data_IF_715917933612
#
_entry.id   IF_715917933612
#
_cell.length_a   1.000
_cell.length_b   1.000
_cell.length_c   1.000
_cell.angle_alpha   90.00
_cell.angle_beta   90.00
_cell.angle_gamma   90.00
#
_symmetry.space_group_name_H-M   'P 1'
#
loop_
_entity.id
_entity.type
_entity.pdbx_description
1 polymer ?
#
# COMPACT_ATOMS: atom_id res chain seq x y z
N UNK A 1 5.91 -16.03 19.37
CA UNK A 1 4.86 -16.30 19.41
C UNK A 1 3.86 -15.23 18.25
N UNK A 2 3.31 -16.06 17.10
CA UNK A 2 2.50 -14.75 15.93
C UNK A 2 1.31 -14.86 16.67
N UNK A 3 0.81 -13.85 16.65
CA UNK A 3 -0.70 -13.29 16.89
C UNK A 3 -1.08 -12.32 15.76
N UNK A 4 -2.51 -13.32 15.47
CA UNK A 4 -3.07 -13.14 14.49
C UNK A 4 -3.79 -11.49 14.27
N UNK A 5 -3.69 -10.61 14.10
CA UNK A 5 -4.14 -9.23 14.05
C UNK A 5 -5.61 -9.34 13.40
N UNK A 6 -6.48 -9.37 14.21
CA UNK A 6 -7.77 -8.53 13.40
C UNK A 6 -8.00 -7.20 13.24
N UNK A 7 -8.56 -6.83 12.19
CA UNK A 7 -8.35 -5.17 11.26
C UNK A 7 -9.71 -4.83 11.41
N UNK A 8 -10.11 -3.34 12.46
CA UNK A 8 -11.23 -3.53 12.21
C UNK A 8 -12.42 -2.74 10.77
N UNK A 9 -13.04 -2.99 10.78
CA UNK A 9 -14.36 -3.37 9.77
C UNK A 9 -14.37 -1.96 8.64
N UNK A 10 -13.45 -1.07 8.25
CA UNK A 10 -13.71 0.16 6.85
C UNK A 10 -13.72 -0.61 5.68
N UNK A 11 -14.44 -1.00 4.90
CA UNK A 11 -14.13 -1.93 3.46
C UNK A 11 -13.31 -2.69 3.65
N UNK A 12 -13.62 -3.95 3.98
CA UNK A 12 -12.52 -5.31 4.16
C UNK A 12 -11.56 -5.44 2.82
N UNK A 13 -10.55 -5.10 3.33
CA UNK A 13 -9.56 -5.72 2.70
C UNK A 13 -8.81 -7.01 3.46
N UNK A 14 -8.88 -8.04 2.09
CA UNK A 14 -8.01 -9.46 2.32
C UNK A 14 -6.99 -9.43 3.24
N UNK A 15 -7.18 -10.10 4.73
CA UNK A 15 -5.86 -9.92 5.52
C UNK A 15 -5.13 -10.29 5.17
N UNK A 16 -3.78 -9.51 5.14
CA UNK A 16 -2.59 -10.05 4.72
C UNK A 16 -1.61 -10.27 6.16
N UNK A 17 -1.20 -11.34 5.46
CA UNK A 17 -0.42 -12.32 7.08
C UNK A 17 0.83 -11.87 6.80
N UNK A 18 1.55 -11.08 7.51
CA UNK A 18 2.49 -10.10 7.35
C UNK A 18 3.12 -10.85 9.27
N UNK A 19 4.60 -11.76 8.87
CA UNK A 19 5.37 -11.55 10.13
C UNK A 19 5.44 -10.18 10.81
N UNK A 20 5.41 -10.19 12.30
CA UNK A 20 5.95 -9.50 13.03
C UNK A 20 7.27 -8.69 12.35
N UNK A 21 7.28 -7.44 12.13
CA UNK A 21 9.30 -7.14 11.71
C UNK A 21 9.42 -5.58 12.10
N UNK A 22 10.95 -5.35 12.32
CA UNK A 22 11.17 -3.65 12.94
C UNK A 22 11.55 -3.31 11.24
N UNK A 23 11.41 -4.11 10.55
CA UNK A 23 11.19 -3.19 8.77
C UNK A 23 10.56 -3.83 8.06
N UNK A 24 9.72 -3.52 6.81
CA UNK A 24 8.97 -4.11 6.21
C UNK A 24 9.05 -3.39 4.98
N UNK A 25 9.58 -4.34 3.76
CA UNK A 25 9.66 -4.28 2.20
C UNK A 25 7.80 -3.23 1.79
N UNK A 26 8.42 -2.37 1.21
CA UNK A 26 6.78 -2.00 0.45
C UNK A 26 7.28 -2.03 -1.02
N UNK A 27 6.25 -2.32 -1.75
CA UNK A 27 6.21 -1.94 -3.04
C UNK A 27 4.90 -1.74 -3.92
N UNK A 28 4.64 -0.33 -4.48
CA UNK A 28 3.74 0.05 -5.26
C UNK A 28 3.59 0.36 -6.43
N UNK A 29 2.53 0.01 -7.09
CA UNK A 29 2.31 -0.11 -8.24
C UNK A 29 0.82 0.98 -8.60
N UNK A 30 1.20 2.03 -9.34
CA UNK A 30 -0.07 2.74 -10.06
C UNK A 30 -0.76 2.32 -10.80
N UNK A 31 -2.15 2.20 -11.38
CA UNK A 31 -2.60 1.48 -12.76
C UNK A 31 -3.88 2.21 -13.00
N UNK A 32 -3.97 3.44 -12.41
CA UNK A 32 -4.80 3.90 -13.01
C UNK A 32 -4.77 4.78 -13.98
N UNK A 33 -5.26 4.34 -15.47
CA UNK A 33 -5.28 4.63 -16.67
C UNK A 33 -6.00 6.14 -16.91
N UNK A 34 -6.93 6.62 -16.08
CA UNK A 34 -7.82 7.55 -16.26
C UNK A 34 -6.89 8.83 -15.39
N UNK A 35 -6.67 9.02 -14.24
CA UNK A 35 -5.85 10.07 -13.70
C UNK A 35 -4.37 9.56 -12.92
N UNK A 36 -3.62 9.10 -13.30
CA UNK A 36 -2.30 8.24 -12.68
C UNK A 36 -1.55 9.60 -12.02
N UNK A 37 -1.40 10.68 -12.29
CA UNK A 37 -0.68 11.77 -11.71
C UNK A 37 -1.48 11.92 -10.81
N UNK A 38 -2.59 12.24 -10.30
CA UNK A 38 -3.56 12.68 -9.48
C UNK A 38 -3.56 11.14 -8.53
N UNK A 39 -3.17 10.21 -8.85
CA UNK A 39 -3.07 8.89 -7.85
C UNK A 39 -2.02 9.07 -7.50
N UNK A 40 -0.95 9.35 -8.09
CA UNK A 40 0.35 9.46 -8.17
C UNK A 40 0.85 10.18 -7.06
N UNK A 41 0.28 11.56 -6.79
CA UNK A 41 0.49 12.65 -5.33
C UNK A 41 -0.41 12.36 -4.38
N UNK A 42 -1.74 11.33 -4.41
CA UNK A 42 -2.23 10.77 -3.39
C UNK A 42 -1.32 9.76 -2.79
N UNK A 43 -1.17 9.09 -3.06
CA UNK A 43 0.02 7.85 -2.90
C UNK A 43 1.65 8.92 -2.39
N UNK A 44 1.70 9.49 -3.15
CA UNK A 44 2.95 10.16 -2.29
C UNK A 44 2.85 10.89 -1.15
N UNK A 45 1.62 11.25 -0.72
CA UNK A 45 1.14 11.86 0.53
C UNK A 45 1.46 10.88 1.76
N UNK A 46 0.92 9.22 1.27
CA UNK A 46 0.66 8.38 2.46
C UNK A 46 1.82 7.91 2.51
N UNK A 47 2.74 8.13 1.47
CA UNK A 47 4.13 7.36 1.96
C UNK A 47 4.89 8.46 2.54
N UNK A 48 5.09 9.89 2.24
CA UNK A 48 5.55 10.72 3.09
C UNK A 48 5.33 10.76 5.03
N UNK A 49 3.59 10.27 4.98
CA UNK A 49 3.24 10.43 6.50
C UNK A 49 3.88 8.62 6.74
N UNK A 50 3.89 7.64 6.29
CA UNK A 50 4.49 6.51 6.89
C UNK A 50 6.36 5.93 6.69
N UNK A 51 6.52 6.60 5.47
CA UNK A 51 8.14 6.65 5.63
C UNK A 51 9.26 7.69 5.93
N UNK A 52 8.31 8.47 6.04
CA UNK A 52 8.60 10.04 5.62
C UNK A 52 9.23 10.70 4.68
N UNK A 53 10.15 11.72 4.31
CA UNK A 53 10.80 11.81 3.01
C UNK A 53 11.58 10.85 2.03
N UNK A 54 12.22 10.27 2.98
CA UNK A 54 13.17 8.95 2.27
C UNK A 54 12.19 8.04 0.98
N UNK A 55 11.26 7.63 1.83
CA UNK A 55 10.58 7.00 0.85
C UNK A 55 9.56 7.74 0.04
N UNK A 56 9.49 8.76 -0.42
CA UNK A 56 9.18 9.43 -1.12
C UNK A 56 9.96 9.30 -2.71
N UNK A 57 11.25 8.85 -2.51
CA UNK A 57 12.19 9.14 -4.10
C UNK A 57 12.23 8.05 -4.82
N UNK A 58 11.45 8.62 -5.50
CA UNK A 58 11.85 7.75 -7.08
C UNK A 58 10.44 7.79 -7.27
N UNK A 59 9.07 7.98 -6.88
CA UNK A 59 7.82 7.89 -7.34
C UNK A 59 7.33 9.21 -8.35
N UNK A 60 7.59 9.15 -9.51
CA UNK A 60 7.53 10.20 -10.35
C UNK A 60 6.76 9.76 -11.41
N UNK A 61 6.10 10.82 -12.00
CA UNK A 61 5.11 11.05 -13.06
C UNK A 61 5.51 9.71 -14.41
N UNK A 62 6.78 10.02 -14.29
CA UNK A 62 8.01 9.10 -15.72
C UNK A 62 7.63 7.50 -15.05
N UNK A 63 8.05 7.86 -14.23
CA UNK A 63 7.78 6.23 -13.52
C UNK A 63 6.75 5.42 -13.48
N UNK A 64 5.66 6.00 -12.51
CA UNK A 64 4.27 5.67 -12.88
C UNK A 64 3.74 5.58 -14.80
N UNK A 65 3.90 6.49 -15.32
CA UNK A 65 3.76 6.34 -16.73
C UNK A 65 4.41 4.89 -17.32
N UNK A 66 5.42 4.54 -17.39
CA UNK A 66 6.31 3.18 -17.59
C UNK A 66 5.92 2.14 -16.60
N UNK A 67 4.68 2.53 -15.29
CA UNK A 67 3.92 0.83 -15.16
C UNK A 67 5.51 0.72 -14.62
N UNK A 68 5.85 1.59 -13.81
CA UNK A 68 7.32 0.75 -12.94
C UNK A 68 6.30 0.77 -11.32
N UNK A 69 7.23 -0.30 -10.73
CA UNK A 69 7.01 -0.60 -9.90
C UNK A 69 7.80 -0.13 -8.46
N UNK A 70 7.42 1.32 -7.63
CA UNK A 70 8.00 1.66 -6.72
C UNK A 70 8.42 0.91 -5.33
N UNK A 71 9.67 1.09 -5.04
CA UNK A 71 10.03 0.37 -3.96
C UNK A 71 10.58 1.12 -2.85
N UNK A 72 10.38 0.43 -1.75
CA UNK A 72 10.79 1.80 -0.22
C UNK A 72 10.72 0.45 1.13
N UNK A 73 11.06 1.13 2.49
CA UNK A 73 11.03 0.29 3.46
C UNK A 73 10.55 1.12 4.72
N UNK A 74 9.49 0.66 5.68
CA UNK A 74 9.13 1.19 6.50
C UNK A 74 9.55 0.84 7.86
N UNK A 75 9.61 1.48 8.41
CA UNK A 75 10.05 1.19 10.53
C UNK A 75 9.28 0.05 10.89
N UNK A 76 8.63 0.02 10.99
CA UNK A 76 7.43 -1.08 11.58
C UNK A 76 6.35 -1.82 11.29
N UNK A 77 5.94 -3.05 11.55
CA UNK A 77 4.80 -3.34 11.29
C UNK A 77 3.61 -2.42 11.37
N UNK A 78 3.55 -1.11 12.45
CA UNK A 78 2.12 -0.59 12.58
C UNK A 78 2.60 0.75 11.35
N UNK A 79 3.67 0.87 10.81
CA UNK A 79 3.44 2.06 10.11
C UNK A 79 3.39 0.99 8.75
N UNK A 80 3.59 -0.26 7.96
CA UNK A 80 3.01 -1.14 7.39
C UNK A 80 1.60 -1.16 7.14
N UNK A 81 0.89 -1.24 8.82
CA UNK A 81 -0.50 -1.48 8.68
C UNK A 81 -0.99 -0.05 8.35
N UNK A 82 -0.70 1.28 8.87
CA UNK A 82 -1.18 2.45 8.88
C UNK A 82 -1.30 2.61 6.77
N UNK A 83 -0.10 2.29 6.49
CA UNK A 83 -0.13 2.54 5.47
C UNK A 83 -1.07 1.80 4.29
N UNK A 84 -1.35 0.37 4.86
CA UNK A 84 -2.08 -0.38 3.82
C UNK A 84 -3.80 0.04 4.38
N UNK A 85 -3.95 0.55 5.61
CA UNK A 85 -5.57 1.44 5.57
C UNK A 85 -5.56 2.49 4.91
N UNK A 86 -4.98 3.43 4.79
CA UNK A 86 -5.17 4.34 4.03
C UNK A 86 -4.88 4.56 2.76
N UNK A 87 -4.13 3.14 2.08
CA UNK A 87 -4.29 2.78 0.53
C UNK A 87 -5.30 1.96 0.51
N UNK A 88 -6.35 1.96 1.30
CA UNK A 88 -7.42 0.79 1.17
C UNK A 88 -8.42 1.16 0.04
N UNK A 89 -8.86 2.69 -0.04
CA UNK A 89 -9.73 2.59 -1.08
C UNK A 89 -8.87 3.08 -2.22
N UNK A 90 -7.99 3.28 -2.50
CA UNK A 90 -7.27 2.92 -3.45
C UNK A 90 -6.75 1.95 -4.36
N UNK A 91 -6.63 1.05 -3.25
CA UNK A 91 -6.46 -0.55 -3.32
C UNK A 91 -7.59 -1.37 -4.30
N UNK A 92 -8.61 -1.13 -3.84
CA UNK A 92 -10.51 -1.52 -3.41
C UNK A 92 -10.98 -1.02 -4.82
N UNK A 93 -10.53 0.51 -5.51
CA UNK A 93 -10.85 0.71 -6.66
C UNK A 93 -10.07 0.54 -7.92
N UNK A 94 -8.95 -0.56 -7.51
CA UNK A 94 -7.90 -1.34 -8.99
C UNK A 94 -6.98 -0.22 -8.96
N UNK A 95 -6.91 1.05 -8.77
CA UNK A 95 -5.80 2.19 -9.13
C UNK A 95 -4.27 2.28 -8.30
N UNK A 96 -4.19 1.48 -7.58
CA UNK A 96 -3.36 0.91 -6.45
C UNK A 96 -3.11 -0.25 -6.17
N UNK A 97 -1.95 -1.21 -6.60
CA UNK A 97 -1.28 -2.44 -6.26
C UNK A 97 -0.61 -1.95 -4.95
N UNK A 98 -0.60 -2.71 -3.75
CA UNK A 98 0.42 -2.91 -3.09
C UNK A 98 0.69 -3.92 -2.45
N UNK A 99 2.35 -4.34 -2.49
CA UNK A 99 3.05 -5.22 -1.46
C UNK A 99 3.65 -4.89 -0.27
N UNK A 100 3.42 -5.86 0.58
CA UNK A 100 4.08 -5.88 1.67
C UNK A 100 5.29 -7.41 2.14
N UNK A 101 6.36 -6.97 2.00
CA UNK A 101 7.44 -8.25 1.92
C UNK A 101 7.16 -9.08 1.00
N UNK A 102 6.53 -8.47 -0.40
CA UNK A 102 6.54 -9.66 -1.47
C UNK A 102 5.12 -10.13 -1.62
N UNK A 103 4.46 -10.08 -0.49
CA UNK A 103 2.67 -10.35 -0.18
C UNK A 103 1.65 -8.92 -1.07
N UNK A 104 1.27 -9.44 -2.23
CA UNK A 104 0.21 -8.34 -2.61
C UNK A 104 -1.12 -8.33 -1.67
N UNK A 105 -1.43 -6.93 -0.73
CA UNK A 105 -2.53 -6.43 -0.35
C UNK A 105 -3.80 -6.62 -1.68
N UNK A 106 -4.98 -7.60 -1.32
CA UNK A 106 -5.86 -7.33 -1.97
C UNK A 106 -7.05 -7.03 -1.23
N UNK A 107 -7.73 -6.15 -1.71
CA UNK A 107 -9.37 -5.94 -1.11
C UNK A 107 -10.02 -7.10 -0.77
N UNK A 108 -10.67 -7.58 0.08
CA UNK A 108 -11.77 -8.73 0.23
C UNK A 108 -13.03 -8.29 -0.64
N UNK A 109 -12.99 -9.34 -1.34
CA UNK A 109 -14.19 -9.14 -1.98
C UNK A 109 -15.55 -8.95 -0.87
N UNK A 110 -16.27 -7.84 -1.22
CA UNK A 110 -17.45 -7.97 0.32
C UNK A 110 -18.58 -9.17 -0.15
N UNK A 111 -18.77 -10.22 1.38
CA UNK A 111 -19.27 -10.90 0.85
C UNK A 111 -20.83 -10.88 0.04
N UNK A 112 -20.52 -11.28 -0.48
CA UNK A 112 -22.33 -10.85 -1.50
C UNK A 112 -23.13 -12.42 -0.49
N UNK A 113 -23.61 -11.86 0.60
CA UNK A 113 -24.80 -12.11 1.20
C UNK A 113 -26.08 -12.10 1.09
#
# INVERSE_FOLDING_TARGET
>A
MSKILKFPTTKRLKSVLVRSSREHRISIEIRDEVRPRRVRWDVQFEIQEVAGFRGSKGLTDRAVANGYRHRFTVGSTYAARRLAIMMAPLIASGKVVLWIDGTMVRPQPALVA
#
